data_IF_235156252876
#
_entry.id   IF_235156252876
#
_cell.length_a   1.000
_cell.length_b   1.000
_cell.length_c   1.000
_cell.angle_alpha   90.00
_cell.angle_beta   90.00
_cell.angle_gamma   90.00
#
_symmetry.space_group_name_H-M   'P 1'
#
loop_
_entity.id
_entity.type
_entity.pdbx_description
1 polymer ?
#
# COMPACT_ATOMS: atom_id res chain seq x y z
N UNK A 1 18.00 -56.08 20.69
CA UNK A 1 17.15 -55.13 20.25
C UNK A 1 16.22 -55.54 21.13
N UNK A 2 15.09 -53.45 21.54
CA UNK A 2 15.35 -52.44 20.86
C UNK A 2 15.75 -51.22 21.83
N UNK A 3 16.99 -50.73 21.14
CA UNK A 3 16.80 -49.52 20.19
C UNK A 3 16.26 -48.50 20.96
N UNK A 4 16.43 -47.75 22.03
CA UNK A 4 15.30 -46.27 22.16
C UNK A 4 15.77 -45.83 20.97
N UNK A 5 14.54 -44.99 20.62
CA UNK A 5 14.43 -43.87 19.27
C UNK A 5 15.36 -42.97 19.77
N UNK A 6 16.17 -43.03 18.48
CA UNK A 6 17.12 -41.87 18.66
C UNK A 6 16.07 -40.24 18.54
N UNK A 7 16.86 -39.34 19.05
CA UNK A 7 15.20 -38.15 19.20
C UNK A 7 16.29 -37.13 17.80
N UNK A 8 15.62 -36.67 16.90
CA UNK A 8 16.46 -36.32 15.79
C UNK A 8 16.73 -34.67 15.95
N UNK A 9 18.15 -34.69 16.37
CA UNK A 9 18.63 -33.09 16.81
C UNK A 9 17.87 -32.17 15.48
N UNK A 10 17.46 -31.30 15.80
CA UNK A 10 17.70 -29.99 14.82
C UNK A 10 17.37 -29.20 15.71
N UNK A 11 18.35 -28.82 16.86
CA UNK A 11 18.46 -27.70 17.63
C UNK A 11 19.71 -26.56 16.72
N UNK A 12 20.27 -27.05 15.42
CA UNK A 12 21.09 -26.61 15.22
C UNK A 12 21.11 -25.73 13.80
N UNK A 13 20.51 -24.37 13.58
CA UNK A 13 20.71 -23.72 12.77
C UNK A 13 20.09 -22.51 13.40
N UNK A 14 19.90 -21.46 14.63
CA UNK A 14 19.87 -20.14 15.07
C UNK A 14 20.72 -19.77 14.54
N UNK A 15 21.93 -19.50 14.42
CA UNK A 15 22.92 -18.58 14.56
C UNK A 15 22.86 -17.91 13.15
N UNK A 16 22.20 -17.48 12.02
CA UNK A 16 22.27 -17.32 10.58
C UNK A 16 21.54 -16.41 9.67
N UNK A 17 20.37 -17.04 10.87
CA UNK A 17 19.13 -16.02 9.74
C UNK A 17 18.57 -17.52 8.95
N UNK A 18 17.00 -16.61 8.13
CA UNK A 18 17.18 -17.59 7.03
C UNK A 18 17.60 -16.34 5.82
N UNK A 19 17.92 -16.65 4.69
CA UNK A 19 18.85 -15.98 3.73
C UNK A 19 17.97 -15.28 2.93
N UNK A 20 18.16 -14.70 2.16
CA UNK A 20 17.32 -13.69 0.84
C UNK A 20 17.24 -15.05 -0.24
N UNK A 21 15.54 -15.01 -0.74
CA UNK A 21 15.13 -16.33 -1.39
C UNK A 21 14.78 -17.39 -1.03
N UNK A 22 15.05 -17.77 0.48
CA UNK A 22 14.82 -18.64 1.42
C UNK A 22 12.62 -18.81 1.30
N UNK A 23 12.58 -20.12 0.95
CA UNK A 23 10.73 -20.38 0.91
C UNK A 23 10.53 -20.34 3.24
N UNK A 24 9.78 -20.11 3.32
CA UNK A 24 9.48 -19.88 4.60
C UNK A 24 8.17 -20.62 4.98
N UNK A 25 7.57 -21.06 5.98
CA UNK A 25 5.62 -20.66 6.48
C UNK A 25 6.56 -20.27 7.80
N UNK A 26 5.43 -19.49 7.54
CA UNK A 26 4.91 -18.17 8.67
C UNK A 26 3.20 -17.45 8.94
N UNK A 27 3.56 -17.37 9.73
CA UNK A 27 2.03 -17.15 10.47
C UNK A 27 1.55 -15.72 9.48
N UNK A 28 0.55 -15.36 8.63
CA UNK A 28 0.14 -14.07 7.95
C UNK A 28 -0.97 -13.51 8.96
N UNK A 29 -1.12 -12.62 9.19
CA UNK A 29 -2.12 -12.11 10.23
C UNK A 29 -2.10 -12.41 11.54
N UNK A 30 -1.07 -13.46 12.16
CA UNK A 30 -0.88 -13.75 13.37
C UNK A 30 -1.49 -15.24 13.41
N UNK A 31 -2.45 -15.54 12.67
CA UNK A 31 -3.60 -16.81 13.12
C UNK A 31 -3.56 -17.70 11.72
N UNK A 32 -2.91 -17.77 10.50
CA UNK A 32 -3.00 -18.40 9.09
C UNK A 32 -1.67 -18.72 8.77
N UNK A 33 -1.38 -20.04 8.57
CA UNK A 33 0.01 -20.29 8.11
C UNK A 33 0.17 -20.51 6.68
N UNK A 34 1.04 -19.58 6.48
CA UNK A 34 1.23 -19.06 4.68
C UNK A 34 2.46 -19.72 3.93
N UNK A 35 2.96 -19.91 3.14
CA UNK A 35 4.12 -20.06 2.41
C UNK A 35 4.57 -18.45 2.03
N UNK A 36 5.95 -18.12 2.13
CA UNK A 36 6.17 -17.29 1.67
C UNK A 36 7.77 -16.93 1.39
N UNK A 37 8.33 -16.74 0.59
CA UNK A 37 9.69 -16.42 0.00
C UNK A 37 10.03 -14.67 0.79
N UNK A 38 11.44 -15.16 1.22
CA UNK A 38 12.24 -14.12 1.76
C UNK A 38 12.82 -13.05 0.93
N UNK A 39 12.38 -11.67 0.79
CA UNK A 39 12.59 -10.87 -0.33
C UNK A 39 13.76 -9.98 0.42
N UNK A 40 13.81 -9.40 1.64
CA UNK A 40 15.22 -8.44 2.51
C UNK A 40 14.91 -9.43 3.92
N UNK A 41 16.35 -9.43 4.55
CA UNK A 41 16.53 -9.64 6.22
C UNK A 41 17.45 -8.54 6.62
N UNK A 42 16.96 -7.95 7.95
CA UNK A 42 17.66 -6.98 9.00
C UNK A 42 17.90 -7.85 9.92
N UNK A 43 19.08 -7.81 10.79
CA UNK A 43 19.64 -8.34 12.22
C UNK A 43 18.95 -6.63 12.81
N UNK A 44 18.18 -6.97 14.38
CA UNK A 44 18.09 -5.99 15.33
C UNK A 44 18.37 -5.94 16.27
N UNK A 45 18.98 -7.42 16.71
CA UNK A 45 19.58 -7.28 18.28
C UNK A 45 20.57 -8.70 17.63
N UNK A 46 21.52 -8.46 18.69
CA UNK A 46 22.36 -9.97 18.33
C UNK A 46 21.67 -11.38 17.92
N UNK A 47 21.56 -11.78 16.51
CA UNK A 47 21.45 -12.97 16.34
C UNK A 47 19.97 -13.29 16.50
N UNK A 48 19.08 -11.96 16.24
CA UNK A 48 17.70 -11.54 15.78
C UNK A 48 17.53 -11.18 14.77
N UNK A 49 16.51 -11.87 14.01
CA UNK A 49 16.51 -11.34 12.81
C UNK A 49 15.09 -10.83 12.40
N UNK A 50 14.41 -10.01 11.36
CA UNK A 50 13.38 -9.80 10.81
C UNK A 50 13.41 -10.00 9.47
N UNK A 51 12.23 -10.11 8.73
CA UNK A 51 12.55 -10.86 7.12
C UNK A 51 11.28 -10.09 6.46
N UNK A 52 11.65 -9.27 5.66
CA UNK A 52 10.28 -9.03 4.71
C UNK A 52 10.11 -10.17 3.41
N UNK A 53 9.15 -10.57 3.58
CA UNK A 53 8.65 -11.26 2.93
C UNK A 53 7.28 -11.36 2.20
N UNK A 54 7.17 -11.80 0.68
CA UNK A 54 6.65 -12.03 -0.30
C UNK A 54 5.61 -13.60 -0.35
N UNK A 55 4.20 -13.00 0.16
CA UNK A 55 3.48 -13.81 0.27
C UNK A 55 2.81 -14.76 -1.24
N UNK A 56 2.96 -15.86 -0.93
CA UNK A 56 2.59 -16.56 -2.67
C UNK A 56 1.21 -16.28 -2.64
N UNK A 57 0.51 -16.26 -3.86
CA UNK A 57 -0.47 -16.36 -4.52
C UNK A 57 -1.01 -14.73 -3.62
N UNK A 58 -0.19 -13.93 -3.25
CA UNK A 58 -0.94 -12.36 -3.20
C UNK A 58 -0.36 -11.30 -3.77
N UNK A 59 -1.09 -10.45 -4.02
CA UNK A 59 -0.41 -8.93 -4.51
C UNK A 59 0.90 -8.81 -3.52
N UNK A 60 1.97 -7.97 -4.17
CA UNK A 60 3.02 -7.32 -3.52
C UNK A 60 2.62 -6.45 -2.57
N UNK A 61 1.53 -5.60 -2.76
CA UNK A 61 0.82 -4.71 -1.36
C UNK A 61 0.42 -5.53 -0.61
N UNK A 62 0.81 -6.53 -0.51
CA UNK A 62 0.68 -7.41 0.96
C UNK A 62 1.51 -7.93 1.50
N UNK A 63 2.84 -7.50 0.76
CA UNK A 63 4.02 -8.12 1.60
C UNK A 63 4.46 -7.45 3.08
N UNK A 64 5.37 -8.12 3.58
CA UNK A 64 5.14 -7.49 5.29
C UNK A 64 6.66 -7.75 5.77
N UNK A 65 7.08 -6.71 7.03
CA UNK A 65 7.96 -7.28 7.77
C UNK A 65 7.54 -8.41 8.56
N UNK A 66 8.26 -9.47 8.89
CA UNK A 66 7.77 -10.39 9.88
C UNK A 66 9.09 -10.60 11.16
N UNK A 67 8.56 -10.61 12.25
CA UNK A 67 9.57 -11.38 12.92
C UNK A 67 10.09 -12.87 12.89
N UNK A 68 10.71 -13.40 13.37
CA UNK A 68 11.70 -14.22 13.83
C UNK A 68 11.12 -15.54 14.55
N UNK A 69 9.74 -14.92 14.97
CA UNK A 69 8.96 -16.26 16.01
C UNK A 69 7.86 -15.83 15.55
N UNK A 70 7.77 -15.30 14.27
CA UNK A 70 6.03 -15.76 13.27
C UNK A 70 6.39 -16.24 11.92
N UNK A 71 8.49 -16.82 11.96
CA UNK A 71 8.12 -18.37 11.52
C UNK A 71 8.13 -19.27 11.82
N UNK A 72 7.43 -20.50 11.32
CA UNK A 72 6.91 -21.49 11.82
C UNK A 72 8.12 -22.96 11.49
N UNK A 73 8.11 -22.69 10.35
CA UNK A 73 9.13 -23.41 9.89
C UNK A 73 9.88 -22.69 8.21
N UNK A 74 11.36 -24.07 7.70
CA UNK A 74 11.49 -23.49 6.28
C UNK A 74 10.36 -24.08 5.52
N UNK A 75 10.21 -23.81 4.37
CA UNK A 75 9.14 -25.03 3.06
C UNK A 75 9.68 -26.14 3.09
N UNK A 76 9.14 -27.12 2.72
CA UNK A 76 9.79 -28.19 2.19
C UNK A 76 10.21 -28.03 0.53
N UNK A 77 10.75 -29.26 0.31
CA UNK A 77 11.45 -29.01 -1.18
C UNK A 77 10.47 -29.72 -2.25
N UNK A 78 9.11 -30.32 -2.06
CA UNK A 78 7.86 -29.81 -2.61
C UNK A 78 7.16 -28.78 -2.93
N UNK A 79 7.29 -27.65 -1.95
CA UNK A 79 6.78 -26.46 -1.87
C UNK A 79 7.58 -25.44 -2.76
N UNK A 80 8.72 -25.68 -2.72
CA UNK A 80 10.05 -24.66 -3.06
C UNK A 80 9.72 -25.05 -4.43
N UNK A 81 9.88 -26.14 -4.87
CA UNK A 81 9.70 -26.71 -6.45
C UNK A 81 8.09 -26.17 -6.88
N UNK A 82 7.63 -26.02 -6.38
CA UNK A 82 5.79 -26.26 -7.03
C UNK A 82 6.07 -24.45 -7.05
N UNK A 83 6.55 -23.74 -6.29
CA UNK A 83 6.69 -21.69 -6.06
C UNK A 83 7.55 -21.87 -7.36
N UNK A 84 8.25 -22.50 -7.69
CA UNK A 84 9.65 -21.80 -8.50
C UNK A 84 9.00 -22.25 -10.03
N UNK A 85 8.72 -23.64 -10.37
CA UNK A 85 7.31 -23.93 -11.51
C UNK A 85 6.35 -22.96 -12.06
N UNK A 86 5.72 -22.11 -11.00
CA UNK A 86 4.71 -21.15 -11.29
C UNK A 86 5.22 -20.03 -11.66
N UNK A 87 6.15 -19.53 -11.00
CA UNK A 87 7.55 -18.13 -11.47
C UNK A 87 7.52 -18.52 -12.69
N UNK A 88 8.23 -19.82 -12.85
CA UNK A 88 8.39 -20.13 -14.67
C UNK A 88 7.18 -19.67 -15.41
N UNK A 89 6.27 -20.22 -15.56
CA UNK A 89 4.77 -20.36 -16.06
C UNK A 89 4.54 -18.59 -16.55
N UNK A 90 4.56 -18.08 -15.11
CA UNK A 90 4.15 -16.89 -15.37
C UNK A 90 5.08 -15.91 -16.02
N UNK A 91 6.69 -15.89 -15.77
CA UNK A 91 7.63 -15.12 -16.72
C UNK A 91 7.66 -15.44 -18.10
N UNK A 92 6.62 -17.18 -18.35
CA UNK A 92 6.79 -17.38 -19.65
C UNK A 92 5.53 -16.38 -20.38
N UNK A 93 4.56 -16.42 -20.14
CA UNK A 93 3.11 -15.77 -20.29
C UNK A 93 3.52 -14.11 -20.20
N UNK A 94 4.02 -13.60 -19.55
CA UNK A 94 4.56 -12.15 -19.48
C UNK A 94 5.51 -12.12 -20.56
N UNK A 95 6.23 -12.80 -21.60
CA UNK A 95 7.33 -12.52 -22.45
C UNK A 95 5.98 -13.01 -23.69
N UNK A 96 5.08 -13.60 -24.06
CA UNK A 96 4.25 -13.99 -24.60
C UNK A 96 3.22 -12.16 -24.77
N UNK A 97 3.13 -11.67 -23.72
CA UNK A 97 2.29 -11.06 -23.47
C UNK A 97 3.22 -9.43 -24.36
N UNK A 98 4.43 -9.16 -23.61
CA UNK A 98 5.01 -8.12 -23.76
C UNK A 98 5.83 -8.29 -25.38
N UNK A 99 5.59 -8.73 -26.27
CA UNK A 99 6.46 -9.17 -27.59
C UNK A 99 5.34 -8.06 -28.64
N UNK A 100 5.23 -7.22 -28.35
CA UNK A 100 4.68 -5.92 -29.60
C UNK A 100 5.74 -5.35 -30.17
N UNK A 101 6.35 -5.88 -31.11
CA UNK A 101 6.64 -5.29 -32.37
C UNK A 101 7.87 -4.24 -32.40
N UNK A 102 9.26 -4.38 -32.37
CA UNK A 102 10.34 -3.33 -33.02
C UNK A 102 10.49 -4.15 -34.53
N UNK A 103 10.21 -3.58 -35.42
CA UNK A 103 10.99 -4.62 -36.89
C UNK A 103 10.56 -3.43 -38.24
N UNK A 104 11.79 -2.61 -38.54
CA UNK A 104 11.41 -1.60 -39.64
C UNK A 104 12.16 -2.81 -40.34
N UNK A 105 11.21 -2.71 -41.85
CA UNK A 105 11.94 -1.90 -43.59
C UNK A 105 10.99 -2.53 -44.05
N UNK A 106 10.71 -1.31 -45.12
CA UNK A 106 10.90 -1.60 -46.52
C UNK A 106 9.85 -1.70 -47.60
N UNK A 107 8.91 -0.36 -47.65
CA UNK A 107 8.57 0.30 -49.20
C UNK A 107 8.04 -0.88 -50.36
N UNK A 108 6.88 0.45 -50.98
CA UNK A 108 5.84 -0.01 -52.22
C UNK A 108 4.88 -0.85 -52.82
N UNK A 109 3.84 0.15 -52.81
CA UNK A 109 2.68 0.08 -54.22
C UNK A 109 1.58 -0.74 -54.37
N UNK A 110 0.65 -0.71 -53.94
CA UNK A 110 -0.87 -0.46 -54.82
C UNK A 110 -1.39 -1.89 -54.98
N UNK A 111 -3.17 -1.61 -55.26
CA UNK A 111 -3.85 -1.93 -56.12
C UNK A 111 -4.90 -3.05 -55.22
N UNK A 112 -6.12 -2.03 -55.51
CA UNK A 112 -7.25 -2.90 -55.22
C UNK A 112 -8.13 -3.62 -54.57
N UNK A 113 -9.49 -2.61 -54.27
CA UNK A 113 -11.09 -2.88 -53.86
C UNK A 113 -11.42 -4.70 -53.61
N UNK A 114 -11.80 -5.02 -52.99
CA UNK A 114 -13.45 -5.18 -52.70
C UNK A 114 -13.93 -5.27 -51.39
N UNK A 115 -15.21 -5.42 -51.15
CA UNK A 115 -16.35 -5.48 -50.14
C UNK A 115 -16.58 -6.39 -50.00
N UNK A 116 -16.57 -6.69 -48.31
CA UNK A 116 -17.27 -8.23 -47.69
C UNK A 116 -17.79 -8.25 -46.74
N UNK A 117 -19.05 -7.39 -46.42
CA UNK A 117 -19.90 -7.71 -44.55
C UNK A 117 -19.68 -8.81 -44.30
N UNK A 118 -19.75 -8.97 -43.17
CA UNK A 118 -19.84 -10.57 -42.35
C UNK A 118 -20.05 -10.18 -40.91
N UNK A 119 -20.80 -9.95 -40.14
CA UNK A 119 -21.53 -9.87 -38.76
C UNK A 119 -21.26 -10.23 -37.84
N UNK A 120 -21.16 -10.06 -36.96
CA UNK A 120 -20.68 -10.88 -35.01
C UNK A 120 -19.54 -12.09 -35.32
N UNK A 121 -19.36 -11.36 -33.92
CA UNK A 121 -20.10 -12.10 -33.17
C UNK A 121 -19.17 -11.17 -31.49
N UNK A 122 -20.38 -11.20 -30.47
CA UNK A 122 -20.06 -9.97 -29.33
C UNK A 122 -18.65 -10.80 -28.41
N UNK A 123 -17.37 -9.93 -28.21
CA UNK A 123 -16.76 -9.97 -26.98
C UNK A 123 -15.59 -8.81 -27.06
N UNK A 124 -15.86 -7.65 -27.40
CA UNK A 124 -14.43 -6.80 -27.30
C UNK A 124 -14.54 -6.00 -25.47
N UNK A 125 -14.14 -7.24 -25.02
CA UNK A 125 -13.68 -6.51 -23.60
C UNK A 125 -12.68 -6.23 -24.23
N UNK A 126 -12.29 -4.88 -24.54
CA UNK A 126 -10.89 -4.09 -24.30
C UNK A 126 -10.59 -4.05 -23.04
N UNK A 127 -9.91 -4.66 -22.29
CA UNK A 127 -8.79 -4.46 -21.16
C UNK A 127 -8.80 -3.16 -20.77
N UNK A 128 -9.15 -2.54 -19.76
CA UNK A 128 -9.03 -1.01 -19.74
C UNK A 128 -7.78 -1.21 -20.10
N UNK A 129 -7.50 -0.15 -20.82
CA UNK A 129 -6.36 0.78 -21.20
C UNK A 129 -6.09 1.28 -19.80
N UNK A 130 -4.66 0.64 -19.14
CA UNK A 130 -3.73 1.19 -18.00
C UNK A 130 -3.54 2.83 -18.48
N UNK A 131 -4.81 3.21 -17.90
CA UNK A 131 -4.44 4.87 -17.34
C UNK A 131 -3.33 4.92 -16.64
N UNK A 132 -2.08 5.49 -17.76
CA UNK A 132 -0.58 5.58 -17.65
C UNK A 132 -0.65 6.70 -16.21
N UNK A 133 -0.53 5.90 -15.23
CA UNK A 133 -0.89 6.59 -13.79
C UNK A 133 0.97 7.25 -13.82
N UNK A 134 1.76 6.89 -14.65
CA UNK A 134 3.22 7.42 -14.86
C UNK A 134 3.23 8.70 -15.80
N UNK A 135 2.03 9.82 -16.22
CA UNK A 135 2.21 10.71 -16.91
C UNK A 135 3.31 11.79 -16.10
N UNK A 136 4.16 12.18 -16.16
CA UNK A 136 4.89 13.07 -15.84
C UNK A 136 6.37 13.02 -14.96
N UNK A 137 6.59 11.54 -14.96
CA UNK A 137 8.17 11.25 -14.42
C UNK A 137 9.19 10.46 -15.39
N UNK A 138 10.21 10.73 -15.45
CA UNK A 138 11.13 9.93 -15.75
C UNK A 138 11.09 8.99 -15.47
N UNK A 139 12.11 8.02 -16.49
CA UNK A 139 11.93 7.01 -16.62
C UNK A 139 12.88 5.88 -15.61
N UNK A 140 13.75 6.79 -15.18
CA UNK A 140 15.50 6.59 -13.82
C UNK A 140 14.59 6.59 -12.51
N UNK A 141 14.26 8.02 -12.46
CA UNK A 141 13.13 8.77 -11.15
C UNK A 141 12.15 6.89 -10.84
N UNK A 142 11.48 6.62 -11.78
CA UNK A 142 11.02 5.37 -11.59
C UNK A 142 11.69 4.14 -10.91
N UNK A 143 12.34 3.85 -12.16
CA UNK A 143 12.98 2.74 -11.65
C UNK A 143 14.46 2.81 -9.82
N UNK A 144 14.83 4.07 -9.95
CA UNK A 144 15.61 4.24 -8.86
C UNK A 144 13.54 4.21 -7.49
N UNK A 145 13.06 4.70 -7.87
CA UNK A 145 11.67 4.55 -6.74
C UNK A 145 11.39 3.58 -6.47
N UNK A 146 11.32 2.32 -7.48
CA UNK A 146 10.83 1.06 -7.22
C UNK A 146 12.06 0.36 -5.91
N UNK A 147 13.01 0.87 -6.70
CA UNK A 147 14.10 -0.25 -6.05
C UNK A 147 14.06 0.35 -4.58
N UNK A 148 14.33 1.89 -4.28
CA UNK A 148 13.85 2.54 -3.05
C UNK A 148 12.69 1.47 -2.28
N UNK A 149 11.96 1.79 -2.88
CA UNK A 149 10.43 1.13 -2.31
C UNK A 149 10.12 -0.29 -2.33
N UNK A 150 10.72 -1.13 -2.86
CA UNK A 150 10.55 -2.42 -2.87
C UNK A 150 10.02 -2.98 -1.56
N UNK A 151 10.74 -2.17 -0.51
CA UNK A 151 10.33 -2.85 1.09
C UNK A 151 9.69 -1.13 1.83
N UNK A 152 8.68 -2.22 2.29
CA UNK A 152 8.26 -1.17 3.32
C UNK A 152 8.37 -0.81 4.61
N UNK A 153 9.15 0.61 4.65
CA UNK A 153 9.40 0.76 5.82
C UNK A 153 8.21 0.96 7.37
N UNK A 154 7.12 0.84 7.06
CA UNK A 154 6.09 0.54 8.48
C UNK A 154 5.31 -0.75 7.71
N UNK A 155 4.67 -1.40 8.92
CA UNK A 155 4.47 -2.29 8.82
C UNK A 155 2.46 -2.62 8.77
N UNK A 156 2.61 -1.61 10.10
CA UNK A 156 1.31 -1.23 10.98
C UNK A 156 1.45 0.55 10.37
N UNK A 157 0.04 1.13 10.78
CA UNK A 157 -0.35 2.32 11.18
C UNK A 157 -1.89 1.82 12.08
N UNK A 158 -1.80 3.14 12.90
CA UNK A 158 -2.81 3.27 13.89
C UNK A 158 -3.34 4.11 14.22
N UNK A 159 -4.89 4.54 13.30
CA UNK A 159 -5.39 5.92 14.04
C UNK A 159 -6.53 5.35 14.59
N UNK A 160 -6.94 6.50 15.21
CA UNK A 160 -7.89 6.11 16.31
C UNK A 160 -8.16 5.03 16.78
N UNK A 161 -9.76 4.25 16.30
CA UNK A 161 -9.80 2.65 16.85
C UNK A 161 -9.48 1.26 16.23
N UNK A 162 -8.37 2.72 14.87
CA UNK A 162 -8.09 1.39 13.38
C UNK A 162 -6.86 0.70 13.56
N UNK A 163 -6.82 -0.19 13.24
CA UNK A 163 -5.16 -0.64 12.90
C UNK A 163 -5.17 -1.21 11.46
N UNK A 164 -3.79 -0.71 10.45
CA UNK A 164 -4.26 -0.90 9.39
C UNK A 164 -2.71 -1.38 8.87
N UNK A 165 -2.84 -2.56 8.19
CA UNK A 165 -1.30 -2.77 7.33
C UNK A 165 -1.25 -1.72 6.29
N UNK A 166 0.22 -0.94 6.27
CA UNK A 166 0.60 -0.27 4.89
C UNK A 166 0.82 -1.03 3.66
N UNK A 167 0.46 -0.54 3.05
CA UNK A 167 0.47 -1.31 1.20
C UNK A 167 2.06 -0.73 0.72
N UNK A 168 1.93 0.25 1.08
CA UNK A 168 3.47 0.82 -0.05
C UNK A 168 4.64 1.34 0.84
N UNK A 169 5.55 1.73 0.45
CA UNK A 169 6.51 2.74 1.27
C UNK A 169 5.94 4.20 1.18
N UNK A 170 6.49 4.74 2.43
CA UNK A 170 5.88 6.36 2.37
C UNK A 170 7.39 7.12 3.17
N UNK A 171 7.91 8.06 2.69
CA UNK A 171 9.37 8.22 3.01
C UNK A 171 9.20 9.07 4.00
N UNK A 172 8.78 8.97 5.19
CA UNK A 172 8.81 9.42 6.78
C UNK A 172 10.52 9.63 7.09
N UNK A 173 10.57 10.90 8.15
CA UNK A 173 12.07 11.14 8.18
C UNK A 173 13.04 10.05 9.11
N UNK A 174 14.07 10.10 8.56
CA UNK A 174 14.99 8.86 8.66
C UNK A 174 15.00 8.56 10.51
N UNK A 175 14.93 9.88 11.19
CA UNK A 175 14.81 10.04 12.80
C UNK A 175 14.09 8.96 13.42
N UNK A 176 12.42 8.40 12.50
CA UNK A 176 11.83 7.83 13.22
C UNK A 176 12.18 6.10 12.76
N UNK A 177 13.02 5.91 12.21
CA UNK A 177 12.98 4.39 11.98
C UNK A 177 14.81 4.45 11.61
N UNK A 178 15.90 4.45 13.28
CA UNK A 178 16.86 4.08 12.91
C UNK A 178 16.99 2.91 12.55
N UNK A 179 16.41 1.95 13.05
CA UNK A 179 16.78 0.50 12.31
C UNK A 179 16.03 0.37 11.10
N UNK A 180 15.79 1.12 10.31
CA UNK A 180 15.13 1.09 9.03
C UNK A 180 13.60 0.62 8.79
N UNK A 181 13.27 0.21 9.81
CA UNK A 181 11.49 -0.19 9.25
C UNK A 181 11.18 -0.25 11.30
N UNK A 182 9.54 -0.01 11.14
CA UNK A 182 8.83 0.10 12.21
C UNK A 182 7.55 -0.71 12.35
N UNK A 183 7.49 -1.57 13.16
CA UNK A 183 6.40 -2.30 13.64
C UNK A 183 4.98 -1.43 13.02
N UNK A 184 5.06 -0.63 13.96
CA UNK A 184 3.38 0.24 13.99
C UNK A 184 3.86 1.59 14.14
N UNK A 185 3.22 2.49 13.46
CA UNK A 185 2.91 4.48 13.53
C UNK A 185 2.04 4.57 13.93
N UNK A 186 1.98 5.51 14.97
CA UNK A 186 0.30 5.82 15.94
C UNK A 186 0.43 7.54 15.36
N UNK A 187 -0.72 7.51 14.34
CA UNK A 187 -1.86 8.86 14.23
C UNK A 187 -2.58 9.48 15.50
N UNK A 188 -2.46 10.76 15.47
CA UNK A 188 -3.52 11.45 16.17
C UNK A 188 -4.85 11.49 15.03
N UNK A 189 -5.70 11.28 15.49
CA UNK A 189 -7.02 11.05 14.57
C UNK A 189 -7.44 12.30 14.04
N UNK A 190 -7.26 13.16 14.70
CA UNK A 190 -7.73 14.81 14.42
C UNK A 190 -6.56 15.35 13.73
N UNK A 191 -5.44 15.30 13.98
CA UNK A 191 -4.60 16.42 13.66
C UNK A 191 -3.26 15.69 12.82
N UNK A 192 -3.75 14.51 12.78
CA UNK A 192 -2.94 13.86 11.82
C UNK A 192 -1.28 13.32 12.64
N UNK A 193 -0.73 14.06 12.90
CA UNK A 193 0.46 14.12 13.79
C UNK A 193 1.01 12.75 14.22
N UNK A 194 1.74 11.94 14.19
CA UNK A 194 2.33 10.34 14.15
C UNK A 194 3.41 10.49 15.03
N UNK A 195 3.52 9.60 15.42
CA UNK A 195 4.40 9.32 17.53
C UNK A 195 4.88 8.09 16.78
N UNK A 196 5.92 7.18 16.84
CA UNK A 196 6.54 5.86 17.55
C UNK A 196 6.08 5.11 18.43
N UNK A 197 5.70 5.87 19.31
CA UNK A 197 5.07 5.13 20.85
C UNK A 197 3.64 5.48 21.17
N UNK A 198 3.07 4.44 21.41
CA UNK A 198 1.51 4.72 21.99
C UNK A 198 1.89 5.61 23.09
N UNK A 199 2.40 5.73 23.94
CA UNK A 199 2.65 6.54 25.08
C UNK A 199 2.53 7.62 24.94
N UNK A 200 3.76 7.97 23.60
CA UNK A 200 3.56 9.67 23.03
C UNK A 200 2.44 10.16 22.57
N UNK A 201 1.42 9.14 21.98
CA UNK A 201 0.56 9.53 21.27
C UNK A 201 -0.28 10.03 22.09
N UNK A 202 -0.71 8.92 23.31
CA UNK A 202 -1.35 9.41 24.52
C UNK A 202 -1.16 10.87 25.36
N UNK A 203 0.16 11.03 25.24
CA UNK A 203 0.40 12.43 25.78
C UNK A 203 0.36 13.72 24.93
N UNK A 204 0.21 13.36 24.15
CA UNK A 204 -0.10 14.26 22.97
C UNK A 204 -2.02 14.74 23.07
N UNK A 205 -2.55 13.33 22.82
CA UNK A 205 -3.58 13.48 23.20
C UNK A 205 -4.44 14.11 24.74
N UNK A 206 -3.94 14.11 25.79
CA UNK A 206 -4.03 14.57 27.24
C UNK A 206 -3.77 15.91 27.07
N UNK A 207 -2.76 16.66 26.15
CA UNK A 207 -2.58 18.33 25.83
C UNK A 207 -3.92 18.73 25.08
N UNK A 208 -4.53 19.76 25.75
CA UNK A 208 -5.26 20.59 25.19
C UNK A 208 -5.43 21.21 23.94
N UNK A 209 -4.17 21.06 23.19
CA UNK A 209 -3.79 21.78 21.95
C UNK A 209 -4.58 21.22 20.76
N UNK A 210 -5.06 19.67 20.66
CA UNK A 210 -5.35 19.31 19.38
C UNK A 210 -7.04 19.73 19.50
N UNK A 211 -7.36 20.36 18.43
CA UNK A 211 -8.65 20.20 17.80
C UNK A 211 -9.02 19.19 17.07
N UNK A 212 -10.49 19.04 17.43
CA UNK A 212 -11.10 17.73 16.99
C UNK A 212 -11.35 17.82 15.68
N UNK A 213 -11.12 18.70 14.95
CA UNK A 213 -11.34 18.64 13.27
C UNK A 213 -10.39 19.15 12.45
N UNK A 214 -10.45 18.80 11.43
CA UNK A 214 -9.25 19.43 10.18
C UNK A 214 -9.24 21.08 10.71
N UNK A 215 -8.17 21.25 10.16
CA UNK A 215 -7.92 22.39 10.23
C UNK A 215 -8.15 23.25 9.04
N UNK A 216 -9.34 23.55 8.49
CA UNK A 216 -10.19 24.63 7.68
C UNK A 216 -11.16 24.52 7.45
N UNK A 217 -11.67 24.93 6.48
CA UNK A 217 -13.18 25.61 6.62
C UNK A 217 -14.44 24.18 6.37
N UNK A 218 -15.41 24.09 7.02
CA UNK A 218 -15.98 23.08 6.92
C UNK A 218 -17.00 23.88 5.69
N UNK A 219 -16.67 23.36 4.70
CA UNK A 219 -17.95 23.69 3.43
C UNK A 219 -18.83 22.79 3.00
N UNK A 220 -19.13 21.51 3.75
CA UNK A 220 -20.44 20.97 3.51
C UNK A 220 -20.63 20.04 4.67
N UNK A 221 -22.03 20.37 5.28
CA UNK A 221 -22.62 19.46 6.49
C UNK A 221 -23.65 18.68 5.86
N UNK A 222 -23.79 17.62 5.90
CA UNK A 222 -25.21 16.52 5.58
C UNK A 222 -25.12 15.55 6.55
N UNK A 223 -26.48 14.85 7.03
CA UNK A 223 -26.38 13.36 7.43
C UNK A 223 -25.39 13.00 8.12
N UNK A 224 -24.61 13.67 9.50
CA UNK A 224 -23.28 13.42 10.05
C UNK A 224 -22.09 13.20 9.30
N UNK A 225 -21.98 13.11 8.18
CA UNK A 225 -20.90 13.71 7.09
C UNK A 225 -20.73 15.19 6.84
N UNK A 226 -19.19 15.76 7.55
CA UNK A 226 -18.35 16.89 6.75
C UNK A 226 -17.54 16.80 6.13
N UNK A 227 -17.21 17.58 4.81
CA UNK A 227 -15.74 18.20 4.40
C UNK A 227 -15.52 19.59 4.78
N UNK A 228 -14.05 19.45 4.90
CA UNK A 228 -13.46 20.47 4.96
C UNK A 228 -12.25 20.70 4.18
N UNK A 229 -12.28 22.26 3.70
CA UNK A 229 -11.66 22.46 2.66
C UNK A 229 -10.37 22.91 3.62
N UNK A 230 -8.85 22.77 3.42
CA UNK A 230 -7.44 22.70 4.19
C UNK A 230 -6.86 22.78 3.31
N UNK A 231 -6.28 24.67 3.28
CA UNK A 231 -5.48 24.27 2.59
C UNK A 231 -3.96 24.54 2.52
N UNK A 232 -3.43 23.85 2.13
CA UNK A 232 -2.03 23.43 2.51
C UNK A 232 -0.68 24.42 2.30
N UNK A 233 -0.82 25.09 1.78
CA UNK A 233 0.12 26.57 2.13
C UNK A 233 -0.28 27.46 3.83
N UNK A 234 -1.55 27.00 4.22
CA UNK A 234 -1.93 27.67 5.48
C UNK A 234 -1.58 26.16 6.64
N UNK A 235 -2.13 25.06 6.34
CA UNK A 235 -2.01 23.77 7.25
C UNK A 235 -0.89 23.60 6.51
N UNK A 236 -0.02 23.49 6.80
CA UNK A 236 1.54 22.90 6.19
C UNK A 236 1.75 21.35 6.87
N UNK A 237 1.87 21.58 7.99
CA UNK A 237 2.04 20.50 8.98
C UNK A 237 0.99 19.19 8.83
N UNK A 238 -0.55 19.68 8.92
CA UNK A 238 -1.42 18.72 8.70
C UNK A 238 -1.38 18.39 7.30
N UNK A 239 -1.47 19.05 6.35
CA UNK A 239 -1.15 18.50 4.59
C UNK A 239 -0.36 17.91 4.84
N UNK A 240 0.99 17.94 5.12
CA UNK A 240 2.18 16.86 5.01
C UNK A 240 2.40 15.63 5.73
N UNK A 241 1.95 15.59 7.28
CA UNK A 241 1.03 14.56 7.42
C UNK A 241 -0.08 13.79 6.68
N UNK A 242 -0.87 13.81 6.42
CA UNK A 242 -1.70 13.31 5.55
C UNK A 242 -1.48 12.98 4.38
N UNK A 243 -0.47 13.47 3.62
CA UNK A 243 0.44 13.11 2.48
C UNK A 243 1.21 11.72 3.11
N UNK A 244 1.99 11.82 3.88
CA UNK A 244 2.61 10.99 4.31
C UNK A 244 2.08 9.57 4.48
N UNK A 245 0.57 10.04 5.60
CA UNK A 245 -0.24 8.97 5.91
C UNK A 245 -0.74 8.29 4.55
N UNK A 246 -1.51 9.15 3.46
CA UNK A 246 -2.13 8.85 2.06
C UNK A 246 -0.77 7.70 1.02
N UNK A 247 -0.08 8.16 1.23
CA UNK A 247 1.41 7.11 0.37
C UNK A 247 1.69 5.93 1.15
N UNK A 248 1.54 5.89 2.07
CA UNK A 248 1.03 3.90 2.69
C UNK A 248 0.35 3.62 2.13
N UNK A 249 -0.98 3.92 1.51
CA UNK A 249 -1.61 3.03 0.94
C UNK A 249 -2.01 3.52 -0.98
N UNK A 250 -1.30 4.34 -1.38
CA UNK A 250 -1.61 5.18 -2.62
C UNK A 250 0.13 4.99 -3.16
N UNK A 251 0.24 3.75 -4.44
CA UNK A 251 1.85 3.73 -4.88
C UNK A 251 2.40 4.47 -5.55
N UNK A 252 1.41 5.29 -6.38
CA UNK A 252 2.07 6.25 -7.44
C UNK A 252 1.83 7.42 -6.79
N UNK A 253 1.59 7.62 -5.54
CA UNK A 253 1.46 9.23 -5.36
C UNK A 253 2.63 10.09 -4.83
N UNK A 254 3.40 10.95 -6.00
CA UNK A 254 4.19 11.84 -5.88
C UNK A 254 4.32 12.40 -4.53
N UNK A 255 5.25 12.27 -3.66
CA UNK A 255 5.44 13.09 -2.33
C UNK A 255 6.04 14.38 -2.89
N UNK A 256 5.38 15.41 -3.23
CA UNK A 256 6.11 16.79 -2.82
C UNK A 256 5.92 17.40 -1.90
N UNK A 257 7.30 17.43 -1.45
CA UNK A 257 7.62 18.14 0.19
C UNK A 257 6.54 20.00 0.20
N UNK A 258 6.26 20.06 -0.54
CA UNK A 258 5.67 21.45 -1.09
C UNK A 258 4.10 20.75 -1.06
N UNK A 259 3.63 21.33 -0.34
CA UNK A 259 1.86 21.30 -0.22
C UNK A 259 1.25 22.74 -0.16
N UNK A 260 2.14 23.27 -0.69
CA UNK A 260 1.40 25.09 -0.74
C UNK A 260 0.59 24.87 -2.24
N UNK A 261 0.76 24.56 -3.36
CA UNK A 261 -0.10 24.53 -4.81
C UNK A 261 -1.49 23.33 -4.26
N UNK A 262 -1.68 23.08 -3.48
CA UNK A 262 -2.81 22.30 -3.05
C UNK A 262 -3.34 22.90 -2.30
N UNK A 263 -5.23 22.26 -2.49
CA UNK A 263 -6.13 22.37 -1.73
C UNK A 263 -6.34 20.66 -1.02
N UNK A 264 -6.57 20.62 0.22
CA UNK A 264 -7.48 19.10 0.41
C UNK A 264 -8.37 19.31 0.99
N UNK A 265 -9.20 18.35 0.63
CA UNK A 265 -10.95 18.34 0.81
C UNK A 265 -10.92 17.06 1.52
N UNK A 266 -10.90 17.24 2.98
CA UNK A 266 -11.19 16.41 4.03
C UNK A 266 -12.20 15.70 4.74
N UNK A 267 -12.74 14.66 4.39
CA UNK A 267 -14.21 14.17 4.79
C UNK A 267 -14.38 13.53 6.13
N UNK A 268 -15.16 13.97 6.87
CA UNK A 268 -15.05 13.42 8.07
C UNK A 268 -16.74 12.61 8.64
N UNK A 269 -16.36 11.37 8.96
CA UNK A 269 -17.92 11.13 9.47
C UNK A 269 -17.74 11.47 10.99
N UNK A 270 -18.76 12.31 11.58
CA UNK A 270 -19.54 13.30 12.84
C UNK A 270 -19.59 12.35 14.35
N UNK A 271 -19.11 12.66 15.08
CA UNK A 271 -19.47 11.41 16.15
C UNK A 271 -19.31 12.59 17.69
N UNK A 272 -19.82 12.34 18.62
CA UNK A 272 -19.63 13.19 20.14
C UNK A 272 -18.61 13.32 20.71
N UNK A 273 -17.66 12.90 19.99
CA UNK A 273 -16.00 12.93 20.27
C UNK A 273 -15.72 13.82 19.09
N UNK A 274 -15.88 14.34 17.97
CA UNK A 274 -15.60 15.28 16.90
C UNK A 274 -15.86 14.68 15.73
N UNK A 275 -14.51 14.92 15.15
CA UNK A 275 -14.69 15.19 13.26
C UNK A 275 -13.37 13.60 13.00
N UNK A 276 -14.14 12.89 12.31
CA UNK A 276 -13.06 11.37 12.09
C UNK A 276 -13.15 11.10 10.73
N UNK A 277 -11.68 11.91 10.37
CA UNK A 277 -11.06 11.38 8.78
C UNK A 277 -11.62 10.08 8.57
N UNK A 278 -12.52 10.34 6.94
CA UNK A 278 -12.90 8.66 6.91
C UNK A 278 -11.49 8.96 5.04
N UNK A 279 -11.29 10.16 4.65
CA UNK A 279 -10.90 10.08 2.95
C UNK A 279 -10.83 11.50 2.93
N UNK A 280 -9.98 11.04 2.10
CA UNK A 280 -9.57 13.20 1.60
C UNK A 280 -9.58 13.09 -0.25
N UNK A 281 -10.03 13.72 -0.74
CA UNK A 281 -9.55 14.38 -2.40
C UNK A 281 -8.77 15.57 -2.09
N UNK A 282 -7.07 15.78 -3.04
CA UNK A 282 -6.22 16.81 -2.62
C UNK A 282 -6.65 17.10 -4.38
N UNK A 283 -6.04 18.58 -4.57
CA UNK A 283 -6.92 19.44 -6.25
C UNK A 283 -5.60 20.75 -5.99
N UNK A 284 -5.04 20.61 -6.93
CA UNK A 284 -4.09 21.67 -7.67
C UNK A 284 -4.60 23.40 -7.47
N UNK A 285 -4.16 24.23 -6.92
CA UNK A 285 -4.98 25.58 -6.69
C UNK A 285 -4.63 26.05 -8.12
N UNK A 286 -3.66 25.68 -8.98
CA UNK A 286 -3.50 26.12 -10.21
C UNK A 286 -3.30 24.96 -11.33
N UNK A 287 -4.18 24.76 -11.95
CA UNK A 287 -3.84 23.05 -12.85
C UNK A 287 -3.38 23.66 -14.45
N UNK A 288 -2.59 23.46 -15.03
CA UNK A 288 -2.15 24.10 -16.09
C UNK A 288 -3.11 23.34 -17.47
N UNK A 289 -3.38 21.59 -17.09
CA UNK A 289 -4.11 20.54 -17.67
C UNK A 289 -5.21 20.70 -17.20
N UNK A 290 -5.89 21.54 -16.17
CA UNK A 290 -7.39 21.55 -15.86
C UNK A 290 -7.87 20.38 -14.95
N UNK A 291 -6.74 19.54 -14.67
CA UNK A 291 -7.31 18.46 -13.68
C UNK A 291 -8.12 19.11 -12.05
N UNK A 292 -9.18 18.29 -11.71
CA UNK A 292 -10.11 18.60 -10.71
C UNK A 292 -9.63 17.47 -9.79
N UNK A 293 -8.56 16.98 -9.89
CA UNK A 293 -7.94 15.75 -8.97
C UNK A 293 -6.63 15.58 -9.45
N UNK A 294 -5.92 15.69 -7.97
CA UNK A 294 -4.49 14.78 -7.93
C UNK A 294 -4.65 13.39 -7.46
N UNK A 295 -5.19 13.49 -6.44
CA UNK A 295 -4.93 12.23 -5.10
C UNK A 295 -6.49 12.10 -4.77
N UNK A 296 -6.86 11.05 -4.79
CA UNK A 296 -8.28 10.48 -3.95
C UNK A 296 -7.50 9.60 -3.02
N UNK A 297 -8.26 9.32 -2.06
CA UNK A 297 -8.16 7.89 -1.08
C UNK A 297 -9.28 7.62 0.20
N UNK A 298 -10.01 7.17 0.21
CA UNK A 298 -10.57 6.42 1.25
C UNK A 298 -9.76 5.77 2.26
N UNK A 299 -9.87 6.10 3.43
CA UNK A 299 -9.20 5.29 4.23
C UNK A 299 -9.18 3.96 4.30
N UNK A 300 -8.06 2.80 4.19
CA UNK A 300 -8.80 1.19 3.81
C UNK A 300 -9.78 1.17 5.11
N UNK A 301 -10.12 1.16 6.64
CA UNK A 301 -10.71 0.93 7.61
C UNK A 301 -12.13 1.40 6.99
N UNK A 302 -12.25 2.05 5.88
CA UNK A 302 -13.80 2.43 5.27
C UNK A 302 -13.83 1.70 4.11
N UNK A 303 -13.23 1.36 3.62
CA UNK A 303 -13.31 0.75 2.21
C UNK A 303 -13.90 -0.54 2.74
N UNK A 304 -14.63 -1.05 1.35
CA UNK A 304 -15.57 -1.77 1.33
C UNK A 304 -16.99 -2.33 2.22
N UNK A 305 -17.34 -0.96 2.61
CA UNK A 305 -18.70 -0.86 3.61
C UNK A 305 -19.47 -1.30 2.95
N UNK A 306 -19.46 -1.50 1.22
CA UNK A 306 -20.46 -1.74 0.08
C UNK A 306 -20.20 -2.90 -0.35
N UNK A 307 -19.35 -4.25 0.14
CA UNK A 307 -19.48 -5.85 -0.25
C UNK A 307 -19.37 -6.27 0.77
N UNK A 308 -20.12 -6.30 2.02
CA UNK A 308 -20.25 -7.76 2.80
C UNK A 308 -22.07 -7.90 2.88
N UNK A 309 -22.17 -9.31 2.74
CA UNK A 309 -23.44 -9.31 2.51
C UNK A 309 -24.12 -9.55 4.03
N UNK A 310 -25.07 -8.78 4.08
CA UNK A 310 -26.68 -9.12 4.98
C UNK A 310 -26.16 -8.19 6.62
N UNK A 311 -27.33 -7.35 6.88
CA UNK A 311 -28.15 -7.13 7.93
C UNK A 311 -27.31 -5.49 8.56
N UNK A 312 -26.94 -4.80 7.98
CA UNK A 312 -26.95 -3.54 8.87
C UNK A 312 -27.00 -2.44 7.78
N UNK A 313 -27.50 -0.88 8.16
CA UNK A 313 -27.87 0.37 7.25
C UNK A 313 -26.43 0.50 6.29
N UNK A 314 -27.05 0.35 4.85
CA UNK A 314 -26.07 0.78 3.45
C UNK A 314 -25.51 2.40 3.90
N UNK A 315 -24.40 2.69 4.29
CA UNK A 315 -23.56 3.60 4.31
C UNK A 315 -22.85 3.54 2.86
N UNK A 316 -23.47 4.00 1.61
CA UNK A 316 -21.98 4.30 0.46
C UNK A 316 -21.24 4.88 0.89
N UNK A 317 -19.91 4.39 0.27
CA UNK A 317 -18.86 5.27 0.17
C UNK A 317 -19.08 6.68 -0.47
N UNK A 318 -18.92 7.43 1.08
CA UNK A 318 -19.20 8.76 0.38
C UNK A 318 -18.58 9.75 -0.65
N UNK A 319 -17.61 9.34 -1.09
CA UNK A 319 -16.18 9.89 -1.58
C UNK A 319 -17.09 9.37 -2.89
N UNK A 320 -17.30 8.56 -3.53
CA UNK A 320 -18.17 8.37 -5.34
C UNK A 320 -19.26 8.62 -5.26
N UNK A 321 -20.11 9.61 -4.57
CA UNK A 321 -21.30 10.36 -4.70
C UNK A 321 -21.48 11.75 -4.84
N UNK A 322 -20.15 12.24 -4.46
CA UNK A 322 -20.12 13.87 -4.80
C UNK A 322 -19.29 14.20 -6.49
#
# INVERSE_FOLDING_TARGET
MPSAPAVPATAATMHSGYAVGSTLVALWMGETERTCVVIDRKEIASNTFKYYVHWHDFNRRMDEWINANEVVRRGTDEEIKHLQKKEHKEKEKEKEHGGGNSADQGDTKDGGRTRGHKRKTESDFAEPDEHDEHEGMDAASIREHEEVTKVKNIRFVEIGKYRMAAWYFSPFPKEYFPDGSIDCLYFCEFCLTFFRYKTELRHHQERVACARYPPGNEIYRHEGISVFEVDGAISKPYCQNLCYFAKLFLDHKTLHYDVDPFLFYVMCEVDARGFHPVGYFSKEKYSELGYNLACILTFPCHQRKGKKRLGARRSRCPILGL
#
